data_IF_681731504970
#
_entry.id   IF_681731504970
#
_cell.length_a   1.000
_cell.length_b   1.000
_cell.length_c   1.000
_cell.angle_alpha   90.00
_cell.angle_beta   90.00
_cell.angle_gamma   90.00
#
_symmetry.space_group_name_H-M   'P 1'
#
loop_
_entity.id
_entity.type
_entity.pdbx_description
1 polymer ?
#
# COMPACT_ATOMS: atom_id res chain seq x y z
N UNK A 1 -9.00 -20.35 -9.16
CA UNK A 1 -9.42 -18.68 -8.26
C UNK A 1 -7.65 -18.21 -8.28
N UNK A 2 -7.29 -17.05 -8.83
CA UNK A 2 -6.32 -16.75 -8.53
C UNK A 2 -7.06 -15.65 -7.78
N UNK A 3 -6.35 -15.56 -6.35
CA UNK A 3 -6.02 -14.78 -5.94
C UNK A 3 -6.01 -13.34 -5.76
N UNK A 4 -6.74 -12.62 -5.88
CA UNK A 4 -6.22 -10.97 -5.92
C UNK A 4 -5.80 -10.09 -4.79
N UNK A 5 -4.98 -9.85 -4.09
CA UNK A 5 -5.04 -9.15 -2.98
C UNK A 5 -4.88 -7.68 -3.45
N UNK A 6 -5.28 -6.42 -2.96
CA UNK A 6 -5.25 -4.87 -3.36
C UNK A 6 -4.67 -4.37 -2.04
N UNK A 7 -3.55 -4.15 -2.27
CA UNK A 7 -2.83 -3.46 -0.64
C UNK A 7 -3.09 -1.48 -0.81
N UNK A 8 -3.43 -1.06 0.01
CA UNK A 8 -3.68 0.35 -0.93
C UNK A 8 -2.54 0.64 0.67
N UNK A 9 -1.66 1.92 -0.13
CA UNK A 9 -0.67 2.35 0.41
C UNK A 9 -0.85 4.14 0.49
N UNK A 10 -0.76 4.42 1.30
CA UNK A 10 -1.03 6.27 1.39
C UNK A 10 0.10 6.77 1.75
N UNK A 11 0.83 7.70 1.68
CA UNK A 11 1.73 8.80 1.96
C UNK A 11 1.45 10.03 1.88
N UNK A 12 1.87 11.15 3.08
CA UNK A 12 1.95 12.16 2.86
C UNK A 12 3.85 12.54 2.53
N UNK A 13 3.55 13.75 1.87
CA UNK A 13 4.50 14.46 1.59
C UNK A 13 5.01 15.23 2.98
N UNK A 14 6.26 15.58 3.32
CA UNK A 14 7.16 15.86 4.18
C UNK A 14 7.44 17.71 4.10
N UNK A 15 7.99 17.40 2.86
CA UNK A 15 8.55 18.64 1.91
C UNK A 15 8.65 18.35 0.60
N UNK A 16 8.22 19.38 -0.60
CA UNK A 16 9.00 20.22 -0.97
C UNK A 16 8.50 21.23 -2.53
N UNK A 17 7.19 20.50 -2.77
CA UNK A 17 6.15 21.04 -4.19
C UNK A 17 4.87 20.58 -4.37
N UNK A 18 4.32 19.83 -3.28
CA UNK A 18 3.17 19.48 -3.28
C UNK A 18 2.47 20.02 -1.44
N UNK A 19 1.03 20.94 -1.12
CA UNK A 19 1.05 21.43 -0.48
C UNK A 19 1.59 20.25 0.79
N UNK A 20 1.83 20.80 1.91
CA UNK A 20 1.91 19.85 3.25
C UNK A 20 0.39 19.32 3.88
N UNK A 21 0.66 18.21 3.87
CA UNK A 21 -0.99 17.21 4.53
C UNK A 21 -1.88 16.68 3.11
N UNK A 22 -0.70 17.23 2.33
CA UNK A 22 -1.70 16.05 1.03
C UNK A 22 -1.74 14.59 1.26
N UNK A 23 -2.65 14.00 1.09
CA UNK A 23 -2.68 12.10 1.45
C UNK A 23 -2.89 11.74 0.15
N UNK A 24 -1.45 11.18 -0.85
CA UNK A 24 -1.90 10.37 -1.62
C UNK A 24 -1.84 8.91 -1.41
N UNK A 25 -3.03 8.01 -1.62
CA UNK A 25 -3.32 6.47 -1.94
C UNK A 25 -2.81 5.95 -3.40
N UNK A 26 -2.07 5.25 -3.26
CA UNK A 26 -2.27 4.07 -4.41
C UNK A 26 -2.66 2.79 -3.60
N UNK A 27 -3.19 2.34 -4.96
CA UNK A 27 -3.81 0.89 -4.48
C UNK A 27 -2.68 -0.23 -5.65
N UNK A 28 -2.25 -1.34 -5.29
CA UNK A 28 -1.77 -2.21 -5.81
C UNK A 28 -2.48 -3.28 -5.85
N UNK A 29 -2.59 -3.95 -7.24
CA UNK A 29 -3.22 -5.22 -7.35
C UNK A 29 -1.95 -6.35 -7.33
N UNK A 30 -1.93 -7.00 -6.38
CA UNK A 30 -1.07 -8.28 -5.81
C UNK A 30 -1.43 -9.53 -6.25
N UNK A 31 -0.82 -10.88 -7.05
CA UNK A 31 -0.95 -11.96 -7.21
C UNK A 31 -0.28 -12.78 -6.97
N UNK A 32 -0.15 -13.74 -5.89
CA UNK A 32 0.37 -15.01 -5.44
C UNK A 32 1.26 -15.58 -6.70
N UNK A 33 2.42 -15.57 -7.09
CA UNK A 33 2.74 -16.73 -7.69
C UNK A 33 3.04 -17.86 -8.24
N UNK A 34 2.34 -18.47 -6.88
CA UNK A 34 2.18 -19.78 -6.37
C UNK A 34 0.93 -19.75 -5.40
N UNK A 35 0.64 -21.06 -5.15
CA UNK A 35 -0.22 -21.07 -3.78
C UNK A 35 0.52 -20.87 -2.44
N UNK A 36 -0.07 -19.76 -1.66
CA UNK A 36 0.30 -19.63 -0.49
C UNK A 36 -0.88 -20.03 0.32
N UNK A 37 -0.45 -19.59 1.43
CA UNK A 37 -2.05 -19.50 2.76
C UNK A 37 -1.60 -18.23 3.22
N UNK A 38 -3.05 -17.87 3.98
CA UNK A 38 -2.77 -16.59 3.89
C UNK A 38 -2.22 -16.22 5.21
N UNK A 39 -1.31 -16.68 6.51
CA UNK A 39 -0.35 -16.42 7.11
C UNK A 39 1.16 -16.28 6.18
N UNK A 40 1.46 -16.60 5.22
CA UNK A 40 2.20 -16.16 4.28
C UNK A 40 2.25 -15.50 3.20
N UNK A 41 0.89 -14.87 3.45
CA UNK A 41 0.46 -13.38 2.17
C UNK A 41 0.61 -12.65 3.26
N UNK A 42 0.12 -12.64 4.61
CA UNK A 42 0.10 -11.41 5.93
C UNK A 42 1.36 -11.16 5.71
N UNK A 43 2.53 -11.82 6.22
CA UNK A 43 3.85 -11.88 6.31
C UNK A 43 4.48 -11.03 4.98
N UNK A 44 4.34 -11.88 3.69
CA UNK A 44 4.53 -10.86 2.78
C UNK A 44 4.05 -9.03 2.75
N UNK A 45 2.58 -8.96 2.84
CA UNK A 45 2.04 -7.96 3.14
C UNK A 45 2.78 -6.47 4.27
N UNK A 46 3.06 -7.50 5.44
CA UNK A 46 4.07 -6.53 6.39
C UNK A 46 5.54 -6.72 6.04
N UNK A 47 5.78 -7.16 5.06
CA UNK A 47 7.82 -6.62 4.66
C UNK A 47 7.12 -5.68 3.55
N UNK A 48 6.47 -5.72 2.72
CA UNK A 48 6.22 -4.49 1.98
C UNK A 48 6.00 -3.27 2.31
N UNK A 49 4.93 -3.21 3.47
CA UNK A 49 3.91 -1.93 4.05
C UNK A 49 5.73 -1.49 5.00
N UNK A 50 6.73 -2.66 5.65
CA UNK A 50 7.94 -1.75 6.71
C UNK A 50 8.59 -1.22 5.30
N UNK A 51 8.87 -2.14 4.20
CA UNK A 51 9.84 -1.57 3.20
C UNK A 51 9.35 -0.05 2.64
N UNK A 52 7.80 0.26 2.48
CA UNK A 52 7.60 1.27 1.84
C UNK A 52 7.27 2.12 2.92
N UNK A 53 7.35 2.04 3.88
CA UNK A 53 7.24 2.63 5.39
C UNK A 53 9.18 3.56 4.99
N UNK A 54 9.98 2.84 5.04
CA UNK A 54 11.35 3.09 5.30
C UNK A 54 11.84 3.61 4.39
N UNK A 55 11.80 3.19 2.54
CA UNK A 55 11.55 4.29 1.27
C UNK A 55 11.04 5.70 1.69
N UNK A 56 10.02 5.54 2.14
CA UNK A 56 8.89 6.98 2.53
C UNK A 56 9.85 8.06 2.79
N UNK A 57 10.53 7.64 3.89
CA UNK A 57 11.36 8.42 4.99
C UNK A 57 12.21 8.90 3.98
N UNK A 58 13.05 8.16 3.56
CA UNK A 58 14.62 8.36 2.27
C UNK A 58 13.89 9.55 1.03
N UNK A 59 12.70 9.74 0.36
CA UNK A 59 12.64 10.47 -0.24
C UNK A 59 11.33 11.58 0.87
N UNK A 60 11.34 11.70 1.27
CA UNK A 60 10.84 13.02 2.59
C UNK A 60 9.24 12.86 2.30
N UNK A 61 9.02 11.66 2.38
CA UNK A 61 7.51 11.56 2.54
C UNK A 61 7.34 10.41 3.69
N UNK A 62 6.26 9.88 4.39
CA UNK A 62 5.36 9.41 5.23
C UNK A 62 4.35 8.38 5.10
N UNK A 63 4.50 7.17 4.86
CA UNK A 63 3.11 6.59 4.66
C UNK A 63 2.55 6.56 5.72
N UNK A 64 1.14 6.80 5.95
CA UNK A 64 0.03 7.21 6.86
C UNK A 64 -0.74 5.87 7.01
N UNK A 65 -1.10 5.05 5.93
CA UNK A 65 -1.64 3.74 5.82
C UNK A 65 -1.00 2.71 4.88
N UNK A 66 -1.26 1.65 5.57
CA UNK A 66 -0.88 0.41 4.86
C UNK A 66 -1.58 -1.08 5.01
N UNK A 67 -2.61 -1.42 3.97
CA UNK A 67 -3.78 -2.16 4.51
C UNK A 67 -4.47 -2.86 3.18
N UNK A 68 -4.89 -4.12 3.50
CA UNK A 68 -5.17 -4.94 2.62
C UNK A 68 -7.24 -4.07 2.69
N UNK A 69 -7.31 -3.47 1.29
CA UNK A 69 -8.62 -3.50 1.21
C UNK A 69 -9.38 -4.88 0.00
N UNK A 70 -10.72 -4.63 0.28
CA UNK A 70 -11.48 -5.47 -0.78
C UNK A 70 -11.40 -4.99 -2.10
N UNK A 71 -11.63 -5.66 -3.22
CA UNK A 71 -11.79 -4.80 -4.67
C UNK A 71 -13.06 -4.27 -4.46
N UNK A 72 -12.62 -3.30 -4.16
CA UNK A 72 -13.96 -2.37 -4.26
C UNK A 72 -14.09 -1.75 -5.89
N UNK A 73 -14.23 -2.37 -7.07
CA UNK A 73 -14.86 -1.94 -7.99
C UNK A 73 -16.37 -0.97 -7.45
N UNK A 74 -16.17 0.54 -7.23
CA UNK A 74 -16.99 1.84 -7.32
C UNK A 74 -17.20 1.76 -6.09
N UNK A 75 -16.82 3.26 -5.42
CA UNK A 75 -17.27 4.28 -5.31
C UNK A 75 -16.54 5.41 -5.52
N UNK A 76 -16.51 7.35 -5.73
CA UNK A 76 -17.19 7.49 -6.65
C UNK A 76 -17.03 8.99 -6.99
N UNK A 77 -17.29 9.70 -8.29
CA UNK A 77 -16.98 11.10 -8.82
C UNK A 77 -16.06 10.73 -9.43
#
# INVERSE_FOLDING_TARGET
MDLMIFLKVCTVGLFLNEPMGMERCVTYSLSPQYAMTQEEIDGKLEEICEWSHTNAVDFGTRVTKCEVVEDEEKEDG
#
